data_IF_479647739700
#
_entry.id   IF_479647739700
#
_cell.length_a   1.000
_cell.length_b   1.000
_cell.length_c   1.000
_cell.angle_alpha   90.00
_cell.angle_beta   90.00
_cell.angle_gamma   90.00
#
_symmetry.space_group_name_H-M   'P 1'
#
loop_
_entity.id
_entity.type
_entity.pdbx_description
1 polymer ?
#
# COMPACT_ATOMS: atom_id res chain seq x y z
N UNK A 1 1.17 17.51 -25.21
CA UNK A 1 0.50 15.88 -25.42
C UNK A 1 -0.61 15.66 -25.97
N UNK A 2 -1.16 15.70 -26.90
CA UNK A 2 -2.47 15.43 -27.51
C UNK A 2 -2.78 14.21 -27.19
N UNK A 3 -3.73 13.85 -26.24
CA UNK A 3 -4.18 12.24 -25.86
C UNK A 3 -5.25 12.38 -26.23
N UNK A 4 -5.66 11.27 -26.76
CA UNK A 4 -6.23 10.84 -27.71
C UNK A 4 -7.17 11.52 -28.93
N UNK A 5 -6.40 12.32 -29.74
CA UNK A 5 -6.83 13.46 -30.41
C UNK A 5 -7.50 12.46 -31.59
N UNK A 6 -7.68 11.31 -32.23
CA UNK A 6 -7.98 10.80 -32.87
C UNK A 6 -9.28 9.73 -32.62
N UNK A 7 -9.72 9.63 -31.33
CA UNK A 7 -10.85 9.18 -30.63
C UNK A 7 -12.25 10.38 -30.93
N UNK A 8 -13.16 10.25 -31.39
CA UNK A 8 -14.30 10.68 -31.55
C UNK A 8 -15.19 10.83 -30.36
N UNK A 9 -14.76 10.57 -28.87
CA UNK A 9 -15.36 10.71 -28.20
C UNK A 9 -15.20 12.27 -27.24
N UNK A 10 -16.13 12.33 -26.46
CA UNK A 10 -15.92 13.51 -25.39
C UNK A 10 -15.00 13.06 -24.21
N UNK A 11 -13.98 12.78 -24.56
CA UNK A 11 -12.98 12.81 -23.56
C UNK A 11 -11.69 14.23 -23.55
N UNK A 12 -11.66 15.11 -22.07
CA UNK A 12 -10.90 15.69 -22.21
C UNK A 12 -9.51 15.31 -22.90
N UNK A 13 -9.03 16.43 -23.98
CA UNK A 13 -8.06 16.20 -24.83
C UNK A 13 -6.81 16.74 -24.04
N UNK A 14 -6.94 17.89 -23.12
CA UNK A 14 -5.53 18.62 -22.45
C UNK A 14 -6.16 18.18 -20.99
N UNK A 15 -5.25 18.01 -20.54
CA UNK A 15 -5.24 17.59 -19.22
C UNK A 15 -3.88 18.94 -18.36
N UNK A 16 -4.40 19.40 -17.12
CA UNK A 16 -3.38 20.21 -16.89
C UNK A 16 -2.51 19.27 -15.68
N UNK A 17 -1.11 19.32 -16.29
CA UNK A 17 0.09 18.99 -15.57
C UNK A 17 0.46 19.60 -14.48
N UNK A 18 0.63 19.27 -13.15
CA UNK A 18 1.75 19.76 -12.04
C UNK A 18 2.95 19.50 -12.54
N UNK A 19 3.68 20.17 -13.37
CA UNK A 19 4.64 20.24 -13.72
C UNK A 19 5.94 21.45 -12.99
N UNK A 20 5.29 22.22 -12.17
CA UNK A 20 6.35 23.36 -11.18
C UNK A 20 5.26 23.57 -9.66
N UNK A 21 6.02 22.80 -8.54
CA UNK A 21 5.43 22.69 -7.11
C UNK A 21 5.38 24.14 -6.95
N UNK A 22 6.00 24.97 -7.24
CA UNK A 22 6.95 26.17 -6.84
C UNK A 22 6.06 26.63 -7.34
N UNK A 23 5.43 27.12 -8.58
CA UNK A 23 4.41 28.09 -9.03
C UNK A 23 2.66 27.73 -8.25
N UNK A 24 2.50 26.22 -8.45
CA UNK A 24 1.35 26.16 -7.56
C UNK A 24 1.47 26.35 -5.99
N UNK A 25 2.00 25.94 -5.53
CA UNK A 25 2.33 26.38 -4.23
C UNK A 25 2.30 28.94 -4.15
N UNK A 26 2.75 29.02 -5.03
CA UNK A 26 2.62 30.41 -4.89
C UNK A 26 1.38 30.92 -5.28
N UNK A 27 0.37 30.31 -6.70
CA UNK A 27 -1.05 30.59 -6.98
C UNK A 27 -2.01 29.99 -6.06
N UNK A 28 -1.48 28.73 -5.06
CA UNK A 28 -2.28 28.31 -3.48
C UNK A 28 -2.13 29.67 -2.60
N UNK A 29 -1.27 29.88 -2.59
CA UNK A 29 -0.65 31.02 -1.44
C UNK A 29 -1.56 32.48 -1.44
N UNK A 30 -1.33 33.01 -3.00
CA UNK A 30 -2.26 34.36 -3.21
C UNK A 30 -3.83 34.01 -3.56
N UNK A 31 -4.58 32.58 -3.65
CA UNK A 31 -5.83 32.26 -3.30
C UNK A 31 -6.16 32.52 -2.00
N UNK A 32 -4.87 31.91 -1.33
CA UNK A 32 -5.10 32.35 0.27
C UNK A 32 -5.23 33.30 0.92
N UNK A 33 -4.47 34.26 0.51
CA UNK A 33 -5.03 35.71 0.75
C UNK A 33 -6.25 36.57 0.49
N UNK A 34 -6.69 36.03 -0.66
CA UNK A 34 -8.31 36.06 -0.88
C UNK A 34 -9.30 35.58 0.07
N UNK A 35 -8.86 34.13 0.90
CA UNK A 35 -9.81 33.49 1.02
C UNK A 35 -9.64 33.43 2.37
N UNK A 36 -10.58 33.16 3.22
CA UNK A 36 -10.94 33.05 5.33
C UNK A 36 -10.24 31.55 5.08
N UNK A 37 -9.82 30.73 4.03
CA UNK A 37 -9.66 29.46 4.73
C UNK A 37 -8.36 29.53 5.43
N UNK A 38 -8.47 28.81 6.60
CA UNK A 38 -7.52 28.46 7.42
C UNK A 38 -6.19 28.37 6.61
N UNK A 39 -5.06 28.40 7.32
CA UNK A 39 -3.84 28.36 6.83
C UNK A 39 -3.65 26.82 6.89
N UNK A 40 -3.40 25.74 5.75
CA UNK A 40 -2.69 24.55 6.07
C UNK A 40 -1.79 24.51 7.00
N UNK A 41 -1.81 24.28 8.03
CA UNK A 41 -0.56 23.57 8.56
C UNK A 41 -0.54 22.20 8.77
N UNK A 42 0.67 21.81 8.16
CA UNK A 42 0.91 20.63 8.30
C UNK A 42 0.86 19.79 9.37
N UNK A 43 -0.16 18.63 9.52
CA UNK A 43 -0.24 17.67 10.83
C UNK A 43 1.04 17.22 10.82
N UNK A 44 1.90 17.20 11.43
CA UNK A 44 2.56 16.05 11.49
C UNK A 44 2.06 15.01 12.39
N UNK A 45 1.47 15.37 12.73
CA UNK A 45 0.46 14.37 13.63
C UNK A 45 -0.02 13.16 13.13
N UNK A 46 -0.39 13.45 11.70
CA UNK A 46 -0.87 12.94 10.80
C UNK A 46 -0.12 12.33 9.76
N UNK A 47 1.46 12.75 9.42
CA UNK A 47 1.89 12.15 8.68
C UNK A 47 2.63 10.75 9.29
N UNK A 48 2.71 9.95 8.02
CA UNK A 48 3.33 8.61 8.12
C UNK A 48 4.94 8.55 6.97
N UNK A 49 5.38 8.26 7.45
CA UNK A 49 6.80 7.56 6.57
C UNK A 49 6.46 6.30 6.53
N UNK A 50 6.66 5.18 5.72
CA UNK A 50 7.09 3.85 5.33
C UNK A 50 8.55 3.97 4.45
N UNK A 51 9.32 2.99 4.89
CA UNK A 51 10.32 2.68 3.99
C UNK A 51 10.71 1.22 3.64
N UNK A 52 10.91 0.95 3.03
CA UNK A 52 10.60 -0.75 2.28
C UNK A 52 12.23 -0.83 1.70
N UNK A 53 12.83 -1.54 2.24
CA UNK A 53 14.36 -2.55 1.51
C UNK A 53 14.10 -3.94 1.35
N UNK A 54 14.32 -4.22 -0.07
CA UNK A 54 14.00 -5.66 -0.61
C UNK A 54 15.01 -6.15 -0.91
N UNK A 55 15.88 -6.98 -0.78
CA UNK A 55 17.19 -7.84 -1.49
C UNK A 55 16.64 -9.80 -1.72
N UNK A 56 17.16 -9.83 -3.30
CA UNK A 56 16.82 -10.69 -3.54
C UNK A 56 18.43 -12.10 -4.44
N UNK A 57 17.55 -12.93 -3.96
CA UNK A 57 19.10 -13.88 -4.84
C UNK A 57 17.80 -14.84 -5.79
N UNK A 58 18.18 -15.09 -6.92
CA UNK A 58 17.49 -15.87 -8.16
C UNK A 58 18.61 -16.97 -8.30
N UNK A 59 18.08 -18.16 -8.63
CA UNK A 59 19.09 -19.55 -9.25
C UNK A 59 18.01 -20.22 -10.14
N UNK A 60 18.56 -20.58 -11.35
CA UNK A 60 17.36 -21.70 -12.53
C UNK A 60 18.28 -22.39 -12.77
N UNK A 61 17.74 -23.46 -12.86
CA UNK A 61 18.26 -24.77 -13.54
C UNK A 61 17.53 -24.94 -14.73
N UNK A 62 18.06 -25.09 -16.01
CA UNK A 62 17.56 -25.26 -17.62
C UNK A 62 18.04 -26.76 -18.00
N UNK A 63 17.09 -27.40 -18.16
CA UNK A 63 16.91 -28.80 -18.23
C UNK A 63 16.49 -28.97 -19.79
N UNK A 64 17.66 -30.19 -20.46
CA UNK A 64 16.46 -30.94 -21.38
C UNK A 64 17.11 -32.21 -22.01
N UNK A 65 16.37 -32.62 -22.63
CA UNK A 65 16.67 -34.35 -23.19
C UNK A 65 15.60 -35.13 -23.94
N UNK A 66 16.19 -36.16 -24.01
CA UNK A 66 14.83 -37.03 -24.97
C UNK A 66 14.30 -38.23 -24.27
N UNK A 67 12.87 -38.35 -24.22
CA UNK A 67 12.47 -40.16 -23.68
C UNK A 67 11.95 -40.53 -24.38
N UNK A 68 12.93 -41.73 -24.99
CA UNK A 68 12.21 -42.36 -26.28
C UNK A 68 12.54 -41.35 -27.49
N UNK A 69 11.61 -41.08 -28.45
CA UNK A 69 11.17 -39.96 -29.78
C UNK A 69 10.97 -38.85 -28.80
N UNK A 70 10.61 -38.84 -27.80
CA UNK A 70 9.90 -37.49 -27.40
C UNK A 70 11.37 -36.71 -26.62
N UNK A 71 11.05 -35.28 -26.93
CA UNK A 71 12.07 -34.08 -26.61
C UNK A 71 10.96 -33.84 -25.66
N UNK A 72 12.27 -33.21 -24.39
CA UNK A 72 11.59 -32.55 -23.09
C UNK A 72 12.59 -31.53 -23.12
N UNK A 73 11.87 -30.80 -22.78
CA UNK A 73 12.77 -29.40 -21.72
C UNK A 73 11.75 -28.97 -20.18
N UNK A 74 13.04 -28.30 -19.59
CA UNK A 74 11.69 -27.25 -18.71
C UNK A 74 13.03 -26.57 -17.98
N UNK A 75 12.85 -25.89 -16.66
CA UNK A 75 13.31 -25.26 -16.12
C UNK A 75 12.73 -25.33 -14.06
N UNK A 76 13.80 -25.21 -13.78
CA UNK A 76 13.56 -24.82 -11.81
C UNK A 76 14.29 -23.53 -11.49
N UNK A 77 13.44 -23.25 -10.97
CA UNK A 77 13.79 -21.67 -10.30
C UNK A 77 13.62 -21.72 -8.88
N UNK A 78 14.75 -20.89 -8.36
CA UNK A 78 14.24 -20.52 -6.61
C UNK A 78 14.55 -18.92 -6.29
N UNK A 79 13.73 -18.60 -5.97
CA UNK A 79 14.24 -16.85 -5.41
C UNK A 79 13.79 -17.10 -4.03
N UNK A 80 14.77 -16.32 -3.46
CA UNK A 80 14.82 -16.25 -2.09
C UNK A 80 14.62 -14.70 -1.96
N UNK A 81 13.66 -13.93 -1.10
CA UNK A 81 13.35 -12.48 -0.87
C UNK A 81 13.47 -12.47 0.46
N UNK A 82 14.61 -11.28 1.12
CA UNK A 82 14.09 -10.40 2.26
C UNK A 82 13.44 -9.20 2.11
N UNK A 83 12.95 -9.12 2.84
CA UNK A 83 12.15 -7.65 2.88
C UNK A 83 12.04 -7.16 4.40
N UNK A 84 12.63 -5.77 4.79
CA UNK A 84 12.50 -4.96 5.60
C UNK A 84 12.21 -3.88 5.26
N UNK A 85 10.82 -3.55 6.95
CA UNK A 85 10.40 -2.45 7.19
C UNK A 85 10.19 -1.60 7.80
N UNK A 86 10.56 -0.12 7.76
CA UNK A 86 10.14 0.75 8.83
C UNK A 86 9.57 1.47 8.42
N UNK A 87 8.85 1.56 9.49
CA UNK A 87 7.16 2.90 9.40
C UNK A 87 7.04 3.56 10.46
N UNK A 88 7.51 4.87 9.87
CA UNK A 88 7.51 6.12 11.45
C UNK A 88 5.62 6.57 11.29
N UNK A 89 5.57 6.86 12.33
CA UNK A 89 4.22 7.79 11.96
C UNK A 89 4.18 8.40 13.47
N UNK A 90 3.11 9.10 14.12
CA UNK A 90 2.34 9.65 15.30
C UNK A 90 1.40 9.27 15.59
N UNK A 91 1.46 9.10 16.87
CA UNK A 91 0.50 8.62 17.88
C UNK A 91 -0.18 9.17 19.00
N UNK A 92 -1.28 9.42 19.58
CA UNK A 92 -1.81 9.80 20.76
C UNK A 92 -2.30 8.64 21.42
N UNK A 93 -1.59 8.29 22.90
CA UNK A 93 -1.99 7.46 23.60
C UNK A 93 -3.44 8.00 24.40
N UNK A 94 -4.41 7.19 24.48
CA UNK A 94 -5.82 7.42 25.61
C UNK A 94 -5.57 7.38 26.55
N UNK A 95 -4.91 8.83 27.57
CA UNK A 95 -5.41 8.88 29.08
C UNK A 95 -6.25 8.40 29.49
N UNK A 96 -7.32 8.85 29.45
CA UNK A 96 -8.53 8.54 30.46
C UNK A 96 -10.01 8.47 29.21
N UNK A 97 -10.89 7.70 29.57
CA UNK A 97 -12.67 7.95 28.86
C UNK A 97 -13.66 8.20 30.21
N UNK A 98 -13.70 9.18 30.22
CA UNK A 98 -14.74 9.80 31.36
C UNK A 98 -16.29 9.83 30.90
N UNK A 99 -16.71 8.96 31.25
CA UNK A 99 -19.13 9.38 30.92
C UNK A 99 -19.41 10.29 31.76
N UNK A 100 -19.94 11.16 30.91
CA UNK A 100 -20.60 12.06 31.27
C UNK A 100 -22.07 12.31 30.88
N UNK A 101 -23.50 12.65 31.69
CA UNK A 101 -24.77 12.99 31.17
C UNK A 101 -24.77 14.40 31.07
N UNK A 102 -24.91 14.29 29.61
CA UNK A 102 -24.97 15.70 28.91
C UNK A 102 -26.34 16.36 29.71
N UNK A 103 -26.59 17.28 30.73
CA UNK A 103 -27.58 17.89 31.06
C UNK A 103 -28.95 18.51 30.02
N UNK A 104 -28.27 18.46 28.91
CA UNK A 104 -29.04 19.43 27.91
C UNK A 104 -30.10 18.14 27.18
N UNK A 105 -29.68 17.08 26.92
CA UNK A 105 -29.92 15.85 26.56
C UNK A 105 -30.57 14.94 26.87
N UNK A 106 -30.17 14.86 28.54
CA UNK A 106 -30.11 13.40 29.43
C UNK A 106 -29.62 12.24 28.53
N UNK A 107 -28.63 12.27 27.74
CA UNK A 107 -27.67 11.63 26.75
C UNK A 107 -26.56 11.03 27.60
N UNK A 108 -25.85 9.91 27.88
CA UNK A 108 -24.48 9.71 28.36
C UNK A 108 -23.41 9.99 27.01
N UNK A 109 -22.38 10.75 27.49
CA UNK A 109 -21.34 11.54 26.72
C UNK A 109 -20.01 10.85 26.76
N UNK A 110 -19.13 10.61 25.66
CA UNK A 110 -17.99 10.18 26.12
C UNK A 110 -16.71 11.17 25.90
N UNK A 111 -16.08 11.64 27.13
CA UNK A 111 -15.18 12.64 26.83
C UNK A 111 -13.80 11.40 26.65
N UNK A 112 -12.92 11.81 25.96
CA UNK A 112 -11.66 10.92 25.83
C UNK A 112 -10.37 11.95 25.75
N UNK A 113 -9.68 11.96 27.00
CA UNK A 113 -8.46 12.77 27.14
C UNK A 113 -7.17 11.94 26.36
N UNK A 114 -6.66 12.79 25.54
CA UNK A 114 -5.79 11.91 24.63
C UNK A 114 -4.26 12.64 25.55
N UNK A 115 -3.11 11.96 25.36
CA UNK A 115 -1.65 12.31 25.63
C UNK A 115 -1.81 13.29 24.98
N UNK A 116 -0.19 13.82 25.01
CA UNK A 116 0.80 14.15 23.92
C UNK A 116 1.05 12.85 22.43
N UNK A 117 0.82 14.28 21.32
CA UNK A 117 1.68 13.09 20.12
C UNK A 117 2.98 12.69 20.26
N UNK A 118 3.32 11.56 20.28
CA UNK A 118 4.66 10.61 20.47
C UNK A 118 4.77 10.19 19.10
N UNK A 119 6.14 10.21 18.48
CA UNK A 119 6.72 9.19 17.34
C UNK A 119 6.69 7.61 17.72
N UNK A 120 5.88 7.01 16.75
CA UNK A 120 5.59 5.98 16.50
C UNK A 120 6.80 5.01 15.56
N UNK A 121 7.40 4.42 15.80
CA UNK A 121 8.18 3.32 14.97
C UNK A 121 8.34 1.74 15.22
N UNK A 122 8.04 1.15 13.82
CA UNK A 122 7.70 0.31 13.70
C UNK A 122 9.05 -0.63 12.72
N UNK A 123 9.19 -1.64 13.15
CA UNK A 123 10.32 -2.64 12.48
C UNK A 123 9.41 -3.64 12.02
N UNK A 124 9.75 -4.52 10.94
CA UNK A 124 8.95 -5.34 10.29
C UNK A 124 9.82 -6.41 9.34
N UNK A 125 10.20 -7.71 9.65
CA UNK A 125 11.31 -8.16 8.78
C UNK A 125 11.22 -9.45 8.66
N UNK A 126 10.99 -9.83 6.97
CA UNK A 126 10.54 -11.36 6.85
C UNK A 126 10.94 -11.69 5.19
N UNK A 127 11.27 -13.19 5.37
CA UNK A 127 11.47 -13.92 4.13
C UNK A 127 10.84 -14.49 3.28
N UNK A 128 10.82 -14.74 2.19
CA UNK A 128 9.94 -15.47 1.01
C UNK A 128 10.91 -16.37 0.48
N UNK A 129 10.46 -17.87 0.11
CA UNK A 129 11.06 -18.83 -0.69
C UNK A 129 10.07 -18.92 -1.33
N UNK A 130 10.45 -18.64 -2.82
CA UNK A 130 9.31 -18.58 -4.04
C UNK A 130 10.18 -19.82 -5.68
N UNK A 131 9.61 -20.96 -5.14
CA UNK A 131 9.88 -22.28 -5.84
C UNK A 131 9.36 -22.32 -7.38
N UNK A 132 9.52 -22.06 -8.97
CA UNK A 132 9.38 -22.45 -9.67
C UNK A 132 9.41 -23.37 -10.60
N UNK A 133 8.47 -24.27 -11.30
CA UNK A 133 9.19 -25.17 -12.15
C UNK A 133 8.10 -25.26 -13.52
N UNK A 134 8.83 -25.58 -14.71
CA UNK A 134 8.14 -25.52 -15.91
C UNK A 134 8.30 -26.34 -16.54
N UNK A 135 7.34 -27.60 -17.35
CA UNK A 135 8.10 -28.66 -17.69
C UNK A 135 7.10 -28.70 -19.42
N UNK A 136 8.06 -29.10 -20.35
CA UNK A 136 7.49 -29.21 -21.77
C UNK A 136 7.90 -30.26 -21.75
N UNK A 137 6.88 -31.34 -22.80
CA UNK A 137 6.74 -32.19 -23.45
C UNK A 137 6.62 -32.11 -24.94
N UNK A 138 7.51 -32.80 -25.94
CA UNK A 138 6.77 -32.26 -27.40
C UNK A 138 6.98 -34.10 -27.81
N UNK A 139 5.84 -33.95 -28.20
CA UNK A 139 4.92 -35.73 -29.00
C UNK A 139 5.59 -36.16 -29.53
N UNK A 140 5.17 -34.93 -30.34
CA UNK A 140 4.84 -34.55 -32.24
C UNK A 140 5.38 -33.29 -32.69
N UNK A 141 5.65 -32.68 -33.85
CA UNK A 141 5.26 -32.06 -34.37
C UNK A 141 4.59 -30.65 -34.10
N UNK A 142 3.05 -31.71 -34.44
CA UNK A 142 1.87 -30.96 -34.00
C UNK A 142 1.49 -31.05 -32.81
N UNK A 143 2.01 -31.65 -31.53
CA UNK A 143 1.41 -31.92 -30.43
C UNK A 143 2.54 -31.88 -29.40
N UNK A 144 2.63 -30.80 -27.97
CA UNK A 144 3.27 -30.65 -27.17
C UNK A 144 2.38 -30.45 -25.79
N UNK A 145 2.75 -31.10 -24.66
CA UNK A 145 2.66 -31.07 -23.41
C UNK A 145 3.08 -30.40 -22.35
N UNK A 146 2.89 -28.68 -22.08
CA UNK A 146 3.74 -27.68 -20.62
C UNK A 146 2.61 -27.85 -19.38
N UNK A 147 3.42 -28.05 -18.90
CA UNK A 147 2.92 -27.58 -17.12
C UNK A 147 3.61 -27.17 -16.57
N UNK A 148 3.27 -26.43 -15.72
CA UNK A 148 4.31 -25.47 -14.65
C UNK A 148 3.69 -24.97 -13.63
N UNK A 149 4.16 -24.62 -12.63
CA UNK A 149 3.31 -24.01 -11.09
C UNK A 149 4.78 -23.13 -10.93
N UNK A 150 4.48 -22.31 -9.72
CA UNK A 150 4.90 -21.39 -9.10
C UNK A 150 4.65 -20.78 -8.04
N UNK A 151 5.17 -20.53 -6.73
CA UNK A 151 4.99 -20.03 -5.34
C UNK A 151 5.23 -18.40 -5.80
N UNK A 152 3.93 -17.66 -5.62
CA UNK A 152 3.91 -16.19 -5.62
C UNK A 152 3.54 -15.68 -4.53
N UNK A 153 3.86 -14.69 -4.18
CA UNK A 153 3.77 -13.84 -3.31
C UNK A 153 2.74 -12.30 -3.90
N UNK A 154 1.78 -11.97 -3.03
CA UNK A 154 1.17 -10.52 -3.16
C UNK A 154 1.43 -9.92 -1.98
N UNK A 155 2.15 -8.67 -2.38
CA UNK A 155 2.61 -7.83 -0.69
C UNK A 155 1.71 -6.93 -0.73
N UNK A 156 1.46 -6.39 0.70
CA UNK A 156 0.15 -5.45 0.64
C UNK A 156 1.13 -4.19 0.19
N UNK A 157 -0.18 -2.96 0.09
CA UNK A 157 0.32 -1.58 -0.42
C UNK A 157 0.80 -1.17 0.78
N UNK A 158 1.42 0.02 0.06
CA UNK A 158 2.22 0.96 1.39
C UNK A 158 1.69 1.65 2.04
N UNK A 159 0.20 1.57 1.72
CA UNK A 159 -0.40 2.74 2.66
C UNK A 159 -1.56 1.72 3.64
N UNK A 160 -1.03 0.88 3.15
CA UNK A 160 -1.87 -0.45 4.49
C UNK A 160 -0.83 -0.61 5.06
N UNK A 161 0.65 0.04 4.81
CA UNK A 161 1.54 -0.93 6.44
C UNK A 161 1.70 0.33 7.55
N UNK A 162 1.28 1.70 6.76
CA UNK A 162 1.71 2.65 7.64
C UNK A 162 0.89 2.78 9.29
N UNK A 163 1.45 3.47 10.58
CA UNK A 163 1.34 3.38 11.41
C UNK A 163 0.62 4.53 11.39
N UNK A 164 -0.78 4.68 11.54
CA UNK A 164 -1.86 5.44 11.99
C UNK A 164 -2.39 4.84 13.16
N UNK A 165 -2.93 5.46 14.32
CA UNK A 165 -3.19 5.17 14.85
C UNK A 165 -4.31 6.29 14.97
N UNK A 166 -5.52 6.52 15.03
CA UNK A 166 -7.07 6.90 15.08
C UNK A 166 -7.55 6.21 15.46
N UNK A 167 -8.16 6.72 16.44
CA UNK A 167 -9.36 6.06 17.59
C UNK A 167 -10.24 6.30 17.25
N UNK A 168 -11.20 6.02 16.41
CA UNK A 168 -12.63 6.81 16.34
C UNK A 168 -13.46 5.99 17.76
N UNK A 169 -13.96 7.28 18.27
CA UNK A 169 -14.74 6.74 19.53
C UNK A 169 -16.51 6.83 19.32
N UNK A 170 -16.84 5.82 18.75
CA UNK A 170 -18.31 5.44 18.20
C UNK A 170 -18.71 4.67 19.44
N UNK A 171 -19.72 5.06 20.00
CA UNK A 171 -20.67 4.43 21.38
C UNK A 171 -20.92 3.46 20.59
N UNK A 172 -21.01 2.14 21.08
CA UNK A 172 -21.81 0.84 20.70
C UNK A 172 -23.61 1.15 21.27
N UNK A 173 -24.05 1.13 19.93
CA UNK A 173 -25.33 0.95 19.64
C UNK A 173 -26.30 0.41 20.84
N UNK A 174 -25.23 -0.41 21.54
CA UNK A 174 -25.97 -1.73 22.85
C UNK A 174 -25.84 -1.88 23.89
N UNK A 175 -25.44 -0.41 24.58
CA UNK A 175 -25.82 -0.60 26.25
C UNK A 175 -26.92 -0.44 26.73
N UNK A 176 -27.74 -1.71 26.14
CA UNK A 176 -28.68 -1.24 26.92
C UNK A 176 -28.91 -2.29 28.51
N UNK A 177 -28.76 -1.08 29.87
CA UNK A 177 -29.12 -1.58 30.90
C UNK A 177 -30.08 -2.73 31.05
#
# INVERSE_FOLDING_TARGET
>A
TDFLSEENGVFPREFMVLNDLAGYHAAIAELRQESTWPNEVLDETRSSATEEERKSIYVQANLAGEIGDFGWSGNLGLRYIETDTISRGHGKNRLTIDVFIDEDTEKEELDVTYGPSEEIMRKNSYDNFLPSANFKLDINDNFLVRVSGAQVISLPAITDIGVDRNYATSKPDNFKS
#
